data_IF_315252786661
#
_entry.id   IF_315252786661
#
_cell.length_a   1.000
_cell.length_b   1.000
_cell.length_c   1.000
_cell.angle_alpha   90.00
_cell.angle_beta   90.00
_cell.angle_gamma   90.00
#
_symmetry.space_group_name_H-M   'P 1'
#
loop_
_entity.id
_entity.type
_entity.pdbx_description
1 polymer ?
#
# COMPACT_ATOMS: atom_id res chain seq x y z
N UNK A 1 33.88 -6.38 -1.38
CA UNK A 1 33.06 -6.99 0.19
C UNK A 1 32.76 -7.85 0.17
N UNK A 2 33.03 -8.64 1.10
CA UNK A 2 32.86 -10.33 0.69
C UNK A 2 31.40 -10.74 1.49
N UNK A 3 30.70 -11.77 0.92
CA UNK A 3 29.65 -12.08 1.58
C UNK A 3 29.70 -12.66 3.34
N UNK A 4 30.58 -13.01 3.68
CA UNK A 4 30.68 -13.14 5.00
C UNK A 4 31.04 -11.38 5.44
N UNK A 5 31.47 -10.43 5.22
CA UNK A 5 31.89 -9.20 5.68
C UNK A 5 30.33 -8.36 5.94
N UNK A 6 29.51 -8.60 4.78
CA UNK A 6 28.26 -8.19 4.80
C UNK A 6 27.25 -9.04 5.60
N UNK A 7 27.19 -10.06 6.06
CA UNK A 7 26.32 -10.73 6.64
C UNK A 7 27.03 -10.03 8.44
N UNK A 8 28.45 -9.85 8.67
CA UNK A 8 29.00 -9.39 9.80
C UNK A 8 28.12 -8.25 10.22
N UNK A 9 27.94 -7.24 9.42
CA UNK A 9 27.56 -5.78 9.53
C UNK A 9 25.94 -5.51 9.12
N UNK A 10 25.25 -6.40 8.37
CA UNK A 10 23.86 -6.33 8.35
C UNK A 10 23.18 -6.61 9.99
N UNK A 11 22.22 -5.68 9.88
CA UNK A 11 20.92 -5.83 11.02
C UNK A 11 20.45 -7.15 10.88
N UNK A 12 20.07 -7.78 12.02
CA UNK A 12 19.74 -8.87 12.14
C UNK A 12 18.08 -8.92 13.14
N UNK A 13 17.50 -10.07 12.16
CA UNK A 13 16.48 -10.46 12.17
C UNK A 13 16.36 -10.78 13.98
N UNK A 14 14.84 -10.89 14.52
CA UNK A 14 14.85 -11.45 15.70
C UNK A 14 15.50 -13.13 16.34
N UNK A 15 16.23 -13.77 15.47
CA UNK A 15 16.59 -15.15 15.52
C UNK A 15 17.86 -14.96 15.27
N UNK A 16 18.78 -13.35 15.58
CA UNK A 16 20.32 -13.54 14.98
C UNK A 16 20.76 -14.25 13.74
N UNK A 17 19.13 -13.89 12.75
CA UNK A 17 19.59 -14.44 11.38
C UNK A 17 20.38 -12.45 10.22
N UNK A 18 21.50 -12.89 9.61
CA UNK A 18 21.47 -11.25 9.14
C UNK A 18 20.62 -10.97 7.71
N UNK A 19 19.92 -9.49 7.81
CA UNK A 19 19.10 -9.35 7.08
C UNK A 19 19.82 -8.73 5.41
N UNK A 20 20.70 -9.97 5.52
CA UNK A 20 21.46 -9.84 4.18
C UNK A 20 21.43 -10.82 3.33
N UNK A 21 21.02 -11.00 1.87
CA UNK A 21 20.81 -12.62 1.08
C UNK A 21 21.26 -11.93 -0.49
N UNK A 22 22.15 -12.66 -1.20
CA UNK A 22 21.61 -12.59 -2.61
C UNK A 22 20.61 -13.16 -3.28
N UNK A 23 19.78 -12.04 -3.80
CA UNK A 23 18.74 -12.12 -4.35
C UNK A 23 18.02 -12.44 -5.50
N UNK A 24 18.92 -12.71 -6.80
CA UNK A 24 19.21 -13.43 -7.72
C UNK A 24 20.89 -12.64 -8.77
N UNK A 25 20.50 -12.99 -10.16
CA UNK A 25 21.44 -12.40 -11.03
C UNK A 25 21.54 -10.82 -11.62
N UNK A 26 21.96 -10.21 -12.45
CA UNK A 26 21.34 -8.56 -12.91
C UNK A 26 20.82 -8.04 -12.08
N UNK A 27 20.11 -7.32 -12.35
CA UNK A 27 19.60 -5.97 -11.45
C UNK A 27 18.29 -6.60 -10.61
N UNK A 28 18.10 -7.59 -9.86
CA UNK A 28 17.02 -8.60 -9.45
C UNK A 28 17.14 -7.68 -7.60
N UNK A 29 18.62 -7.67 -7.67
CA UNK A 29 18.34 -6.77 -6.00
C UNK A 29 17.94 -5.54 -6.00
N UNK A 30 18.44 -4.66 -7.11
CA UNK A 30 18.18 -3.43 -7.54
C UNK A 30 16.31 -3.19 -7.61
N UNK A 31 15.64 -4.29 -8.09
CA UNK A 31 14.52 -4.38 -8.41
C UNK A 31 13.63 -4.28 -6.90
N UNK A 32 14.37 -5.82 -6.29
CA UNK A 32 13.28 -5.54 -5.01
C UNK A 32 13.49 -4.76 -4.04
N UNK A 33 14.55 -4.04 -3.79
CA UNK A 33 14.60 -2.37 -3.49
C UNK A 33 14.10 -1.22 -3.83
N UNK A 34 13.89 -1.16 -5.19
CA UNK A 34 12.47 -0.31 -5.52
C UNK A 34 11.13 -0.48 -5.49
N UNK A 35 11.11 -2.20 -5.38
CA UNK A 35 9.65 -1.98 -4.78
C UNK A 35 9.39 -2.43 -3.37
N UNK A 36 10.23 -2.39 -2.93
CA UNK A 36 10.25 -2.16 -1.21
C UNK A 36 10.42 -0.18 -0.79
N UNK A 37 10.32 0.52 -2.04
CA UNK A 37 10.30 1.96 -1.75
C UNK A 37 8.89 2.31 -2.20
N UNK A 38 8.49 1.40 -3.12
CA UNK A 38 7.07 1.75 -3.17
C UNK A 38 6.27 1.30 -2.07
N UNK A 39 6.43 0.14 -1.61
CA UNK A 39 5.48 -0.74 -0.66
C UNK A 39 5.88 0.68 0.76
N UNK A 40 6.65 1.18 1.05
CA UNK A 40 7.58 1.98 2.02
C UNK A 40 6.50 3.65 1.55
N UNK A 41 6.18 3.80 0.16
CA UNK A 41 5.77 4.93 0.22
C UNK A 41 4.03 4.95 0.26
N UNK A 42 3.66 4.04 0.14
CA UNK A 42 1.56 3.48 0.39
C UNK A 42 1.84 3.41 2.07
N UNK A 43 3.10 2.93 2.58
CA UNK A 43 2.62 3.08 4.12
C UNK A 43 2.77 3.90 4.95
N UNK A 44 3.80 5.23 4.12
CA UNK A 44 3.85 6.89 4.83
C UNK A 44 2.30 7.51 4.05
N UNK A 45 1.92 7.01 3.31
CA UNK A 45 0.68 7.74 2.89
C UNK A 45 -0.68 7.05 3.46
N UNK A 46 -1.02 6.24 3.93
CA UNK A 46 -1.60 4.93 4.48
C UNK A 46 -1.51 6.00 6.20
N UNK A 47 -0.77 5.94 7.35
CA UNK A 47 -0.47 6.61 8.10
C UNK A 47 -0.77 8.20 7.74
N UNK A 48 -0.80 9.09 6.93
CA UNK A 48 -1.17 10.06 6.63
C UNK A 48 -2.19 10.08 6.31
N UNK A 49 -3.39 9.29 5.85
CA UNK A 49 -4.73 9.28 5.93
C UNK A 49 -5.40 8.99 7.27
N UNK A 50 -4.62 8.56 8.01
CA UNK A 50 -4.99 7.96 9.41
C UNK A 50 -4.80 9.13 10.24
N UNK A 51 -3.90 9.53 10.05
CA UNK A 51 -3.31 11.23 10.87
C UNK A 51 -4.38 11.98 10.67
N UNK A 52 -5.14 12.21 9.39
CA UNK A 52 -5.92 13.44 8.61
C UNK A 52 -7.27 12.66 9.36
N UNK A 53 -7.85 11.38 9.40
CA UNK A 53 -9.04 10.41 9.86
C UNK A 53 -9.03 11.63 11.72
N UNK A 54 -8.22 10.89 11.92
CA UNK A 54 -7.71 11.04 13.62
C UNK A 54 -8.05 12.86 14.00
N UNK A 55 -7.52 13.34 13.10
CA UNK A 55 -7.42 15.16 13.53
C UNK A 55 -8.70 15.69 13.13
N UNK A 56 -9.01 15.22 11.85
CA UNK A 56 -10.23 16.37 11.00
C UNK A 56 -11.76 14.93 11.63
N UNK A 57 -11.88 14.06 12.18
CA UNK A 57 -13.39 13.18 12.31
C UNK A 57 -13.47 13.04 13.81
N UNK A 58 -12.11 12.60 14.18
CA UNK A 58 -11.92 11.74 15.84
C UNK A 58 -11.96 13.40 16.20
N UNK A 59 -11.45 14.54 15.81
CA UNK A 59 -11.20 15.79 16.72
C UNK A 59 -10.02 15.44 17.68
N UNK A 60 -9.10 14.43 17.24
CA UNK A 60 -8.11 14.42 18.31
C UNK A 60 -7.25 15.81 18.14
N UNK A 61 -6.48 16.11 19.01
CA UNK A 61 -5.54 16.86 19.01
C UNK A 61 -4.42 16.22 18.79
N UNK A 62 -2.99 16.94 18.55
CA UNK A 62 -1.61 15.88 18.17
C UNK A 62 -1.28 15.15 19.41
N UNK A 63 -1.59 15.67 20.77
CA UNK A 63 -1.10 14.55 21.85
C UNK A 63 -1.85 13.67 22.37
N UNK A 64 -3.20 13.17 21.37
CA UNK A 64 -4.10 12.22 21.76
C UNK A 64 -3.87 11.60 20.38
N UNK A 65 -3.56 12.27 18.73
CA UNK A 65 -3.08 10.92 17.82
C UNK A 65 -1.95 10.77 18.71
N UNK A 66 -0.91 11.18 18.99
CA UNK A 66 0.46 10.58 19.15
C UNK A 66 0.18 9.53 20.39
N UNK A 67 -0.63 9.71 21.74
CA UNK A 67 -1.26 8.82 22.11
C UNK A 67 -2.10 7.61 21.63
N UNK A 68 -2.82 7.76 20.59
CA UNK A 68 -3.45 6.74 19.82
C UNK A 68 -2.39 5.95 19.33
N UNK A 69 -1.92 6.21 18.35
CA UNK A 69 -0.84 5.60 17.49
C UNK A 69 0.65 5.08 18.69
N UNK A 70 0.79 5.47 19.59
CA UNK A 70 1.53 4.89 20.21
C UNK A 70 1.04 3.37 21.06
N UNK A 71 -0.79 3.62 21.05
CA UNK A 71 -1.23 2.38 21.42
C UNK A 71 -0.96 1.23 20.50
N UNK A 72 -0.99 1.70 19.40
CA UNK A 72 -0.54 0.58 18.15
C UNK A 72 0.10 -0.03 18.49
N UNK A 73 1.52 0.34 19.05
CA UNK A 73 2.82 -0.23 19.14
C UNK A 73 2.45 -1.94 20.29
N UNK A 74 3.55 -2.48 19.53
CA UNK A 74 3.05 -3.68 20.27
C UNK A 74 2.26 -5.33 20.01
N UNK A 75 1.59 -4.33 18.88
CA UNK A 75 0.17 -5.42 18.05
C UNK A 75 1.09 -5.61 16.99
N UNK A 76 -0.13 -6.36 15.50
CA UNK A 76 -0.10 -6.20 14.68
C UNK A 76 0.38 -5.17 13.87
N UNK A 77 -0.29 -4.02 13.96
CA UNK A 77 -0.18 -2.79 13.33
C UNK A 77 1.45 -2.55 13.48
N UNK A 78 2.28 -2.93 14.66
CA UNK A 78 3.91 -2.53 14.82
C UNK A 78 4.53 -2.08 14.11
N UNK A 79 4.97 -1.60 13.63
CA UNK A 79 5.89 -1.22 12.49
C UNK A 79 7.13 0.15 12.85
N UNK A 80 8.08 0.13 12.19
CA UNK A 80 9.31 1.30 12.06
C UNK A 80 8.37 2.71 11.83
N UNK A 81 7.77 2.84 10.58
CA UNK A 81 6.76 3.85 10.42
C UNK A 81 6.03 4.28 11.11
N UNK A 82 5.03 3.65 12.07
CA UNK A 82 4.33 3.41 12.94
C UNK A 82 5.03 3.92 14.03
N UNK A 83 6.42 4.11 14.45
CA UNK A 83 7.29 4.21 15.70
C UNK A 83 7.54 5.63 15.39
N UNK A 84 8.10 5.74 14.43
CA UNK A 84 8.67 7.33 14.42
C UNK A 84 7.26 8.19 14.26
N UNK A 85 6.39 7.86 13.91
CA UNK A 85 4.91 8.89 13.04
C UNK A 85 4.85 9.30 14.62
N UNK A 86 4.07 8.26 16.04
CA UNK A 86 4.51 9.01 16.94
C UNK A 86 5.30 9.58 17.93
N UNK A 87 6.96 9.23 17.67
CA UNK A 87 7.89 9.62 18.18
C UNK A 87 7.68 11.39 17.22
N UNK A 88 7.37 11.46 16.09
CA UNK A 88 7.49 12.84 15.55
C UNK A 88 6.27 13.93 16.54
N UNK A 89 5.22 13.14 15.95
CA UNK A 89 4.14 13.87 17.14
C UNK A 89 4.15 14.14 18.31
N UNK A 90 5.17 13.91 18.94
CA UNK A 90 5.41 13.93 20.64
C UNK A 90 6.74 15.00 20.70
N UNK A 91 6.99 16.16 19.44
CA UNK A 91 7.72 17.26 19.50
C UNK A 91 6.72 18.53 19.40
N UNK A 92 7.00 19.26 20.57
CA UNK A 92 6.56 20.71 20.35
C UNK A 92 7.95 21.64 20.40
N UNK A 93 7.24 22.55 19.81
CA UNK A 93 8.64 23.76 20.41
C UNK A 93 8.14 24.30 21.49
N UNK A 94 9.13 25.67 21.69
CA UNK A 94 8.86 26.61 23.19
C UNK A 94 7.59 26.98 23.33
N UNK A 95 6.63 27.30 22.70
CA UNK A 95 5.10 27.94 22.62
C UNK A 95 4.56 27.03 22.99
N UNK A 96 4.83 25.50 23.01
CA UNK A 96 3.80 24.48 23.30
C UNK A 96 2.77 24.03 22.05
N UNK A 97 3.46 24.48 20.58
CA UNK A 97 2.56 24.33 19.34
C UNK A 97 3.42 22.99 18.86
N UNK A 98 2.51 22.35 18.34
CA UNK A 98 3.00 21.00 17.66
C UNK A 98 3.97 21.33 16.66
N UNK A 99 5.00 20.82 17.01
CA UNK A 99 6.32 20.91 15.59
C UNK A 99 5.83 20.52 14.20
N UNK A 100 5.44 19.76 13.91
CA UNK A 100 4.28 19.35 12.77
C UNK A 100 3.16 19.98 12.20
N UNK A 101 3.24 21.63 12.77
CA UNK A 101 2.00 22.06 12.80
C UNK A 101 2.68 23.38 11.54
N UNK A 102 4.61 23.56 12.04
CA UNK A 102 4.99 24.72 11.17
C UNK A 102 5.99 24.18 10.13
N UNK A 103 5.43 22.54 9.75
CA UNK A 103 6.26 22.03 8.13
C UNK A 103 5.35 22.33 7.14
N UNK A 104 5.44 22.57 6.11
CA UNK A 104 5.00 22.96 4.98
C UNK A 104 4.42 21.31 4.47
N UNK A 105 3.23 21.49 3.96
CA UNK A 105 2.10 20.63 3.80
C UNK A 105 2.79 19.85 2.19
N UNK A 106 3.56 19.73 1.74
CA UNK A 106 3.95 19.14 0.49
C UNK A 106 5.47 18.62 0.61
N UNK A 107 5.07 17.08 -0.05
CA UNK A 107 5.62 15.88 0.22
C UNK A 107 6.84 15.85 -0.98
N UNK A 108 8.03 16.46 -1.00
CA UNK A 108 9.03 15.80 -2.08
C UNK A 108 9.25 14.13 -2.52
N UNK A 109 9.59 14.00 -3.78
CA UNK A 109 10.43 12.47 -4.39
C UNK A 109 11.61 12.57 -4.90
N UNK A 110 12.08 11.33 -4.57
CA UNK A 110 13.30 11.28 -5.05
C UNK A 110 13.27 10.49 -6.39
N UNK A 111 12.20 9.98 -7.00
CA UNK A 111 11.62 9.23 -8.19
C UNK A 111 11.65 7.54 -8.61
N UNK A 112 12.05 7.16 -7.06
CA UNK A 112 12.05 5.60 -7.18
C UNK A 112 10.72 5.22 -6.69
N UNK A 113 9.55 6.26 -6.52
CA UNK A 113 8.00 5.72 -6.28
C UNK A 113 7.71 5.51 -7.56
N UNK A 114 8.18 6.68 -8.37
CA UNK A 114 8.14 6.26 -9.99
C UNK A 114 8.33 5.57 -10.72
N UNK A 115 9.47 4.90 -10.01
CA UNK A 115 9.84 3.86 -10.79
C UNK A 115 9.05 2.49 -10.39
N UNK A 116 8.96 2.25 -9.39
CA UNK A 116 7.71 0.97 -8.44
C UNK A 116 6.24 1.10 -10.02
N UNK A 117 6.02 2.43 -9.91
CA UNK A 117 4.53 2.58 -10.47
C UNK A 117 5.18 2.21 -11.88
N UNK A 118 6.00 2.61 -12.54
CA UNK A 118 6.09 2.81 -14.10
C UNK A 118 6.28 0.74 -14.34
N UNK A 119 7.23 0.05 -13.35
CA UNK A 119 7.59 -1.07 -13.93
C UNK A 119 6.19 -1.76 -13.62
N UNK A 120 5.79 -1.50 -12.71
CA UNK A 120 4.47 -2.42 -12.28
C UNK A 120 3.21 -2.46 -13.67
N UNK A 121 3.52 -1.06 -14.09
CA UNK A 121 2.30 -0.82 -15.81
C UNK A 121 3.69 -1.47 -16.43
N UNK A 122 4.82 -1.70 -16.80
CA UNK A 122 5.35 -2.21 -18.30
C UNK A 122 5.06 -3.74 -17.76
N UNK A 123 5.47 -4.32 -16.94
CA UNK A 123 5.06 -6.23 -16.24
C UNK A 123 3.65 -6.67 -16.38
N UNK A 124 2.34 -5.43 -16.32
CA UNK A 124 1.01 -5.89 -15.91
C UNK A 124 0.68 -6.08 -14.70
N UNK A 125 1.51 -6.07 -13.50
CA UNK A 125 1.22 -6.28 -12.28
C UNK A 125 0.58 -4.85 -11.41
N UNK A 126 -0.40 -4.97 -10.97
CA UNK A 126 -1.51 -4.35 -10.59
C UNK A 126 -0.79 -3.83 -9.15
N UNK A 127 -0.63 -1.99 -8.90
CA UNK A 127 0.10 -1.29 -8.08
C UNK A 127 -0.48 -0.64 -7.40
N UNK A 128 -1.95 -0.78 -7.22
CA UNK A 128 -2.95 0.64 -7.20
C UNK A 128 -2.28 1.56 -6.15
N UNK A 129 -1.75 1.16 -4.87
CA UNK A 129 -1.65 1.80 -3.54
C UNK A 129 -0.40 2.70 -3.44
N UNK A 130 1.12 1.76 -4.54
CA UNK A 130 1.71 2.72 -4.87
C UNK A 130 2.00 3.54 -5.04
N UNK A 131 0.84 3.77 -6.34
CA UNK A 131 0.89 4.60 -7.84
C UNK A 131 -0.68 5.60 -6.83
N UNK A 132 -0.77 5.41 -5.84
CA UNK A 132 -1.93 6.34 -5.11
C UNK A 132 -0.85 7.32 -4.38
N UNK A 133 -0.09 6.51 -3.70
CA UNK A 133 0.71 7.39 -2.41
C UNK A 133 2.12 8.39 -3.37
N UNK A 134 2.28 7.93 -4.40
CA UNK A 134 2.71 8.81 -5.26
C UNK A 134 2.20 9.80 -5.88
N UNK A 135 0.71 9.44 -6.63
CA UNK A 135 -0.18 10.93 -7.44
C UNK A 135 -0.56 11.82 -6.01
N UNK A 136 -0.53 11.77 -4.70
CA UNK A 136 -1.08 12.25 -3.23
C UNK A 136 0.64 13.15 -3.25
N UNK A 137 1.47 12.52 -3.53
CA UNK A 137 3.27 13.57 -2.87
C UNK A 137 2.89 14.69 -4.45
N UNK A 138 2.33 14.13 -5.65
CA UNK A 138 2.59 15.06 -6.58
C UNK A 138 1.30 16.15 -6.55
N UNK A 139 0.08 16.02 -5.84
CA UNK A 139 -0.94 16.55 -5.77
C UNK A 139 -0.67 17.60 -4.17
N UNK A 140 0.25 16.91 -3.44
CA UNK A 140 0.76 17.70 -2.26
C UNK A 140 1.40 18.99 -2.79
N UNK A 141 2.31 18.76 -3.61
CA UNK A 141 3.04 19.66 -4.46
C UNK A 141 2.23 20.67 -5.39
N UNK A 142 1.22 20.59 -5.26
CA UNK A 142 0.50 21.68 -5.77
C UNK A 142 -0.44 22.74 -5.21
N UNK A 143 0.49 23.41 -4.47
CA UNK A 143 -0.45 24.08 -3.01
C UNK A 143 -1.30 25.11 -3.74
N UNK A 144 -0.43 25.61 -4.68
CA UNK A 144 -1.23 27.40 -4.99
C UNK A 144 -2.54 26.79 -5.84
N UNK A 145 -2.46 25.88 -6.66
CA UNK A 145 -4.10 25.11 -7.30
C UNK A 145 -4.96 24.80 -6.05
N UNK A 146 -4.18 24.03 -4.83
CA UNK A 146 -4.85 23.33 -4.28
C UNK A 146 -5.98 24.63 -3.05
N UNK A 147 -4.94 25.55 -3.01
CA UNK A 147 -5.71 26.73 -1.95
C UNK A 147 -6.84 27.59 -3.12
N UNK A 148 -6.36 27.33 -4.41
CA UNK A 148 -7.26 27.90 -5.33
C UNK A 148 -8.63 27.37 -5.59
N UNK A 149 -8.30 26.10 -5.90
CA UNK A 149 -9.67 25.07 -5.64
C UNK A 149 -10.58 25.01 -4.59
N UNK A 150 -9.87 24.73 -3.43
CA UNK A 150 -10.37 24.47 -2.03
C UNK A 150 -11.45 25.92 -1.99
N UNK A 151 -11.88 27.09 -2.30
CA UNK A 151 -12.58 27.80 -2.40
C UNK A 151 -13.82 27.60 -3.25
N UNK A 152 -13.99 26.57 -4.23
CA UNK A 152 -15.16 26.61 -4.47
C UNK A 152 -15.77 25.36 -4.31
N UNK A 153 -15.53 24.45 -3.02
CA UNK A 153 -16.03 23.20 -2.80
C UNK A 153 -17.06 23.87 -1.58
N UNK A 154 -18.46 23.18 -1.83
CA UNK A 154 -19.72 23.59 -1.12
C UNK A 154 -20.11 22.01 -0.59
N UNK A 155 -19.78 21.24 0.80
CA UNK A 155 -20.43 20.43 0.62
C UNK A 155 -20.80 20.17 2.28
N UNK A 156 -21.90 19.33 2.21
CA UNK A 156 -22.72 18.75 3.18
C UNK A 156 -22.40 17.54 3.78
N UNK A 157 -22.01 17.67 5.47
CA UNK A 157 -21.50 16.83 6.46
C UNK A 157 -22.86 15.81 6.66
N UNK A 158 -22.63 14.61 6.87
CA UNK A 158 -23.76 13.44 6.87
C UNK A 158 -23.06 12.51 8.53
N UNK A 159 -24.01 12.39 9.15
CA UNK A 159 -23.68 11.58 10.75
C UNK A 159 -23.05 10.32 9.94
N UNK A 160 -22.05 9.73 9.85
CA UNK A 160 -21.70 8.30 9.77
C UNK A 160 -20.96 8.31 11.34
N UNK A 161 -20.86 6.69 11.89
CA UNK A 161 -19.76 6.14 13.06
C UNK A 161 -18.94 5.54 12.76
N UNK A 162 -17.48 5.98 13.20
CA UNK A 162 -16.69 4.66 13.47
C UNK A 162 -16.15 4.70 14.74
N UNK A 163 -15.25 3.77 14.96
CA UNK A 163 -14.44 4.03 16.58
C UNK A 163 -13.01 3.53 15.67
N UNK A 164 -11.99 3.93 16.66
CA UNK A 164 -10.71 3.85 16.61
C UNK A 164 -10.40 2.93 16.47
N UNK A 165 -10.68 1.82 17.15
CA UNK A 165 -10.76 0.27 16.86
C UNK A 165 -10.76 -0.37 15.35
N UNK A 166 -11.33 0.22 14.76
CA UNK A 166 -12.44 0.37 13.19
C UNK A 166 -11.40 0.53 12.14
N UNK A 167 -10.68 1.86 12.61
CA UNK A 167 -10.13 2.39 12.01
C UNK A 167 -8.47 2.05 11.79
N UNK A 168 -8.44 1.37 13.05
CA UNK A 168 -6.91 0.64 13.45
C UNK A 168 -6.99 -0.48 12.40
N UNK A 169 -7.90 -1.56 12.55
CA UNK A 169 -8.25 -2.72 11.68
C UNK A 169 -8.19 -2.48 10.58
N UNK A 170 -8.88 -1.43 9.48
CA UNK A 170 -9.08 -0.61 8.05
C UNK A 170 -7.31 -0.62 8.01
N UNK A 171 -6.41 0.06 8.68
CA UNK A 171 -5.45 0.59 8.75
C UNK A 171 -4.44 -0.87 8.25
N UNK A 172 -4.81 -1.95 8.93
CA UNK A 172 -3.91 -3.38 9.36
C UNK A 172 -4.12 -3.80 7.69
N UNK A 173 -5.76 -4.05 7.43
CA UNK A 173 -6.12 -4.23 5.78
C UNK A 173 -5.41 -4.14 4.71
N UNK A 174 -5.57 -2.36 4.70
CA UNK A 174 -4.49 -1.80 3.76
C UNK A 174 -3.12 -2.18 3.49
N UNK A 175 -2.29 -2.64 4.97
CA UNK A 175 -0.95 -2.90 5.01
C UNK A 175 -1.11 -4.35 4.17
N UNK A 176 -2.23 -5.24 4.60
CA UNK A 176 -1.64 -6.50 3.63
C UNK A 176 -1.89 -6.38 2.01
N UNK A 177 -2.74 -5.42 1.81
CA UNK A 177 -2.60 -5.33 0.11
C UNK A 177 -1.77 -4.46 -0.32
N UNK A 178 -1.15 -3.75 0.40
CA UNK A 178 0.03 -3.19 0.16
C UNK A 178 1.11 -4.33 -0.17
N UNK A 179 1.42 -4.72 0.63
CA UNK A 179 2.28 -6.12 0.62
C UNK A 179 2.27 -6.76 -0.06
N UNK A 180 1.21 -7.32 -0.17
CA UNK A 180 0.58 -8.13 -1.59
C UNK A 180 0.85 -7.80 -2.93
N UNK A 181 0.50 -6.55 -3.23
CA UNK A 181 0.93 -5.69 -4.30
C UNK A 181 2.39 -5.76 -4.85
N UNK A 182 3.10 -5.57 -3.59
CA UNK A 182 4.57 -5.32 -4.03
C UNK A 182 4.97 -6.87 -4.17
N UNK A 183 4.59 -7.93 -3.39
CA UNK A 183 5.48 -9.46 -3.68
C UNK A 183 4.75 -9.63 -4.51
N UNK A 184 3.18 -9.70 -4.77
CA UNK A 184 2.99 -10.05 -6.12
C UNK A 184 3.56 -9.31 -7.55
N UNK A 185 3.76 -8.27 -7.85
CA UNK A 185 5.18 -7.52 -8.49
C UNK A 185 6.26 -7.85 -8.64
N UNK A 186 6.59 -8.60 -7.09
CA UNK A 186 8.22 -9.39 -7.68
C UNK A 186 8.00 -10.83 -7.99
N UNK A 187 6.83 -11.26 -7.75
CA UNK A 187 6.30 -12.50 -8.63
C UNK A 187 6.32 -12.36 -9.92
N UNK A 188 5.72 -11.22 -10.45
CA UNK A 188 5.54 -11.03 -11.87
C UNK A 188 6.84 -10.88 -12.65
N UNK A 189 7.58 -10.06 -11.79
CA UNK A 189 8.88 -9.79 -12.67
C UNK A 189 9.88 -11.24 -12.48
N UNK A 190 9.78 -12.19 -11.70
CA UNK A 190 10.47 -13.33 -11.17
C UNK A 190 10.22 -14.32 -13.15
N UNK A 191 9.00 -14.26 -13.12
CA UNK A 191 8.39 -14.80 -14.81
C UNK A 191 9.30 -13.90 -15.62
N UNK A 192 8.96 -12.91 -15.68
CA UNK A 192 9.42 -12.19 -16.91
C UNK A 192 10.54 -12.10 -17.15
N UNK A 193 11.98 -11.76 -15.84
CA UNK A 193 12.97 -11.68 -15.97
C UNK A 193 13.62 -12.87 -15.65
N UNK A 194 12.93 -14.28 -15.35
CA UNK A 194 13.42 -15.43 -15.42
C UNK A 194 14.45 -15.89 -13.99
N UNK A 195 14.00 -14.57 -12.92
CA UNK A 195 14.35 -15.01 -11.55
C UNK A 195 14.14 -16.04 -10.99
N UNK A 196 15.37 -16.31 -9.77
CA UNK A 196 14.48 -17.11 -8.81
C UNK A 196 14.79 -16.87 -7.21
N UNK A 197 13.67 -15.73 -7.14
CA UNK A 197 13.87 -15.62 -5.62
C UNK A 197 12.38 -16.19 -4.89
N UNK A 198 13.18 -16.56 -3.41
CA UNK A 198 12.62 -16.63 -2.20
C UNK A 198 11.98 -15.52 -1.69
N UNK A 199 10.43 -15.32 -1.93
CA UNK A 199 9.59 -14.25 -0.77
C UNK A 199 10.10 -14.36 0.51
N UNK A 200 10.09 -15.91 0.96
CA UNK A 200 10.39 -15.82 2.61
C UNK A 200 11.86 -15.16 2.76
N UNK A 201 13.01 -15.03 2.05
CA UNK A 201 14.32 -14.48 2.01
C UNK A 201 13.69 -12.86 2.19
N UNK A 202 12.98 -12.63 1.48
CA UNK A 202 13.12 -11.00 1.06
C UNK A 202 12.30 -10.71 1.82
N UNK A 203 11.11 -11.22 2.81
CA UNK A 203 10.48 -10.85 3.59
C UNK A 203 11.48 -10.95 4.94
N UNK A 204 12.36 -11.93 5.03
CA UNK A 204 13.18 -11.92 6.16
C UNK A 204 14.38 -10.77 6.20
N UNK A 205 14.72 -10.28 5.28
CA UNK A 205 15.80 -8.90 4.85
C UNK A 205 15.16 -8.11 5.26
N UNK A 206 13.69 -7.56 4.97
CA UNK A 206 12.88 -6.78 5.21
C UNK A 206 12.26 -6.49 6.31
N UNK A 207 12.52 -7.62 7.76
CA UNK A 207 12.29 -7.50 8.41
C UNK A 207 12.96 -7.07 9.59
N UNK A 208 14.06 -6.69 9.40
CA UNK A 208 15.18 -5.51 10.55
C UNK A 208 16.42 -4.87 9.85
N UNK A 209 16.41 -3.33 10.17
CA UNK A 209 17.28 -2.95 8.66
C UNK A 209 16.77 -2.13 8.06
N UNK A 210 15.72 -2.19 7.94
CA UNK A 210 15.07 -1.01 6.94
C UNK A 210 13.57 -0.48 7.44
N UNK A 211 13.13 0.39 6.53
CA UNK A 211 12.31 1.87 6.81
C UNK A 211 10.78 0.67 6.52
N UNK A 212 10.73 -0.78 6.33
CA UNK A 212 9.42 -0.87 6.34
C UNK A 212 8.92 -2.30 7.12
N UNK A 213 10.62 -2.28 8.27
CA UNK A 213 10.10 -3.51 9.06
C UNK A 213 9.23 -3.79 10.29
N UNK A 214 8.11 -4.36 9.92
CA UNK A 214 7.31 -4.12 11.21
C UNK A 214 6.63 -6.00 11.64
N UNK A 215 5.96 -6.13 12.42
CA UNK A 215 5.18 -7.18 12.95
C UNK A 215 4.83 -8.16 11.65
N UNK A 216 4.13 -7.22 10.31
CA UNK A 216 3.55 -7.72 9.11
C UNK A 216 4.60 -8.42 8.48
N UNK A 217 6.00 -7.89 8.60
CA UNK A 217 7.29 -8.56 7.84
C UNK A 217 7.60 -9.79 8.59
N UNK A 218 7.37 -10.07 9.54
CA UNK A 218 8.39 -10.75 10.39
C UNK A 218 7.35 -11.72 10.33
N UNK A 219 5.68 -11.63 10.08
CA UNK A 219 4.82 -12.90 9.53
C UNK A 219 4.71 -13.18 8.39
N UNK A 220 4.62 -12.23 7.43
CA UNK A 220 5.61 -12.51 5.95
C UNK A 220 6.60 -13.63 5.83
N UNK A 221 7.79 -13.44 6.51
CA UNK A 221 8.78 -13.88 6.40
C UNK A 221 8.40 -15.45 6.57
N UNK A 222 7.49 -15.84 7.65
CA UNK A 222 7.64 -17.28 7.93
C UNK A 222 5.98 -18.14 7.09
N UNK A 223 5.21 -16.74 6.83
CA UNK A 223 3.60 -17.35 6.18
C UNK A 223 4.53 -18.26 4.32
N UNK A 224 5.45 -17.06 3.94
CA UNK A 224 5.64 -17.22 2.60
C UNK A 224 6.56 -18.71 2.39
N UNK A 225 6.94 -19.47 3.55
CA UNK A 225 7.74 -20.94 3.44
C UNK A 225 6.13 -22.30 2.88
N UNK A 226 5.11 -21.82 3.42
CA UNK A 226 4.36 -22.17 2.81
C UNK A 226 2.98 -21.61 2.04
N UNK A 227 3.31 -20.64 1.22
CA UNK A 227 2.62 -19.82 0.31
C UNK A 227 3.23 -18.79 -0.32
N UNK A 228 2.69 -19.22 -1.88
CA UNK A 228 3.76 -18.40 -2.80
C UNK A 228 2.82 -16.79 -3.03
N UNK A 229 1.67 -16.77 -2.07
CA UNK A 229 1.05 -15.22 -2.65
C UNK A 229 0.20 -15.09 -1.19
N UNK A 230 0.00 -14.18 -0.64
CA UNK A 230 -0.62 -12.97 0.69
C UNK A 230 -1.69 -13.48 0.45
N UNK A 231 -2.76 -13.61 -0.86
CA UNK A 231 -3.71 -13.30 -0.89
C UNK A 231 -4.34 -15.16 -0.52
N UNK A 232 -3.27 -16.06 -0.49
CA UNK A 232 -3.33 -17.63 -0.78
C UNK A 232 -3.59 -18.17 1.40
N UNK A 233 -2.88 -16.94 2.11
CA UNK A 233 -2.50 -17.66 3.01
C UNK A 233 -3.84 -17.01 4.00
N UNK A 234 -4.30 -17.98 5.19
CA UNK A 234 -5.27 -18.49 6.09
C UNK A 234 -5.55 -17.00 6.73
N UNK A 235 -4.02 -16.42 7.11
CA UNK A 235 -3.86 -15.54 8.21
C UNK A 235 -4.44 -14.35 7.62
N UNK A 236 -4.47 -13.73 6.46
CA UNK A 236 -5.19 -12.78 5.67
C UNK A 236 -6.77 -12.98 5.53
N UNK A 237 -7.24 -14.10 5.28
CA UNK A 237 -8.19 -14.01 5.06
C UNK A 237 -8.99 -13.93 6.43
N UNK A 238 -8.01 -14.84 7.65
CA UNK A 238 -8.98 -14.61 8.81
C UNK A 238 -8.96 -13.26 9.40
N UNK A 239 -8.05 -11.97 8.75
CA UNK A 239 -8.48 -10.69 9.16
C UNK A 239 -9.00 -10.17 8.39
N UNK A 240 -9.34 -10.25 6.99
CA UNK A 240 -10.46 -9.87 6.10
C UNK A 240 -11.83 -10.09 6.29
N UNK A 241 -12.12 -11.47 6.66
CA UNK A 241 -13.51 -11.67 7.03
C UNK A 241 -13.69 -11.26 8.52
N UNK A 242 -13.09 -11.01 9.17
CA UNK A 242 -13.50 -10.15 10.43
C UNK A 242 -13.42 -8.65 10.53
N UNK A 243 -13.31 -7.81 9.38
CA UNK A 243 -12.77 -6.58 9.29
C UNK A 243 -13.27 -5.68 8.39
N UNK A 244 -13.52 -6.43 7.01
CA UNK A 244 -13.74 -5.89 5.91
C UNK A 244 -14.98 -4.97 5.81
N UNK A 245 -16.15 -5.12 6.34
CA UNK A 245 -17.35 -4.72 6.90
C UNK A 245 -17.17 -3.19 7.42
N UNK A 246 -16.06 -3.16 8.13
CA UNK A 246 -15.67 -1.63 8.61
C UNK A 246 -14.81 -0.60 7.52
N UNK A 247 -14.43 -1.25 6.10
CA UNK A 247 -14.06 -0.33 4.94
C UNK A 247 -14.92 0.39 4.38
N UNK A 248 -16.05 0.32 4.42
CA UNK A 248 -16.91 1.27 3.55
C UNK A 248 -17.48 2.00 4.88
N UNK A 249 -17.42 1.70 5.65
CA UNK A 249 -17.24 2.07 6.92
C UNK A 249 -16.64 4.06 6.62
N UNK A 250 -15.61 3.56 6.65
CA UNK A 250 -14.36 5.04 6.55
C UNK A 250 -14.12 5.33 5.44
N UNK A 251 -14.55 4.91 4.37
CA UNK A 251 -14.76 5.56 2.52
C UNK A 251 -16.02 6.48 2.25
N UNK A 252 -17.23 5.98 3.39
CA UNK A 252 -18.30 6.89 3.46
C UNK A 252 -18.07 8.01 4.16
N UNK A 253 -17.24 7.90 5.48
CA UNK A 253 -16.65 8.58 6.40
C UNK A 253 -15.89 9.44 5.93
N UNK A 254 -14.87 9.53 4.96
CA UNK A 254 -13.98 10.19 4.38
C UNK A 254 -14.65 10.99 3.03
N UNK A 255 -15.90 10.56 2.48
CA UNK A 255 -16.46 11.12 1.36
C UNK A 255 -17.43 12.64 2.32
N UNK A 256 -18.26 12.04 3.53
CA UNK A 256 -18.75 12.98 4.12
C UNK A 256 -17.85 13.75 4.88
N UNK A 257 -16.59 13.76 5.48
CA UNK A 257 -16.06 14.95 5.49
C UNK A 257 -14.98 15.51 5.08
N UNK A 258 -14.51 14.89 3.48
CA UNK A 258 -14.02 15.68 2.48
C UNK A 258 -12.59 15.23 2.77
N UNK A 259 -12.16 14.10 3.40
CA UNK A 259 -10.60 13.45 3.55
C UNK A 259 -10.56 13.11 2.65
N UNK A 260 -9.40 13.32 1.54
CA UNK A 260 -8.80 12.52 0.58
C UNK A 260 -7.91 10.76 1.33
N UNK A 261 -8.40 9.60 1.17
CA UNK A 261 -7.86 8.61 1.28
C UNK A 261 -7.57 7.79 0.12
N UNK A 262 -6.61 8.31 -0.85
CA UNK A 262 -6.53 7.51 -1.98
C UNK A 262 -5.35 6.42 -1.41
N UNK A 263 -4.94 6.20 -0.97
CA UNK A 263 -4.49 4.38 -0.86
C UNK A 263 -5.56 3.59 0.15
N UNK A 264 -6.17 3.78 1.26
CA UNK A 264 -7.37 3.11 1.82
C UNK A 264 -8.12 2.77 0.57
N UNK A 265 -8.71 3.61 -0.13
CA UNK A 265 -9.99 3.34 -0.96
C UNK A 265 -9.00 2.65 -2.40
N UNK A 266 -7.78 2.80 -2.38
CA UNK A 266 -7.37 2.00 -3.71
C UNK A 266 -7.56 0.29 -3.29
N UNK A 267 -7.28 0.29 -1.98
CA UNK A 267 -6.90 -0.89 -1.09
C UNK A 267 -8.12 -1.89 -1.23
N UNK A 268 -9.40 -1.14 -1.05
CA UNK A 268 -10.54 -1.20 -0.80
C UNK A 268 -11.31 -1.96 -2.73
N UNK A 269 -10.71 -0.87 -3.38
CA UNK A 269 -11.22 -1.54 -5.10
C UNK A 269 -10.38 -2.48 -5.38
N UNK A 270 -8.54 -2.82 -5.10
CA UNK A 270 -8.65 -3.63 -4.85
C UNK A 270 -8.88 -4.86 -4.84
N UNK A 271 -9.24 -5.18 -3.61
CA UNK A 271 -9.36 -6.07 -2.95
C UNK A 271 -11.33 -6.88 -3.47
N UNK A 272 -12.18 -5.66 -3.83
CA UNK A 272 -13.00 -5.97 -4.43
C UNK A 272 -13.38 -6.50 -6.02
N UNK A 273 -12.24 -6.07 -6.70
CA UNK A 273 -11.73 -6.02 -7.56
C UNK A 273 -11.32 -7.86 -8.00
N UNK A 274 -10.33 -8.08 -7.21
CA UNK A 274 -9.74 -9.71 -6.62
C UNK A 274 -10.83 -10.65 -6.41
N UNK A 275 -11.75 -10.34 -5.69
CA UNK A 275 -12.72 -11.10 -4.92
C UNK A 275 -13.97 -11.31 -5.92
N UNK A 276 -14.33 -10.91 -7.23
CA UNK A 276 -15.01 -11.13 -7.79
C UNK A 276 -14.77 -12.26 -8.81
N UNK A 277 -15.98 -13.10 -9.34
CA UNK A 277 -15.78 -14.07 -9.95
C UNK A 277 -15.89 -13.77 -11.54
N UNK A 278 -16.88 -12.36 -11.65
CA UNK A 278 -16.75 -11.61 -13.00
C UNK A 278 -16.87 -9.90 -12.88
N UNK A 279 -16.11 -9.71 -13.92
CA UNK A 279 -15.77 -8.37 -13.97
C UNK A 279 -16.38 -7.85 -15.14
N UNK A 280 -16.67 -6.65 -15.28
CA UNK A 280 -17.02 -5.34 -15.85
C UNK A 280 -16.52 -5.61 -17.80
N UNK A 281 -15.10 -5.97 -17.38
CA UNK A 281 -13.69 -6.31 -18.80
C UNK A 281 -14.61 -6.42 -19.92
N UNK A 282 -15.60 -7.32 -19.96
CA UNK A 282 -16.13 -7.87 -20.93
C UNK A 282 -16.80 -6.43 -21.74
N UNK A 283 -17.36 -5.29 -21.65
CA UNK A 283 -17.64 -4.33 -21.74
C UNK A 283 -16.62 -4.02 -22.24
N UNK A 284 -15.12 -3.45 -21.82
CA UNK A 284 -14.16 -2.92 -22.12
C UNK A 284 -13.90 -4.07 -23.66
N UNK A 285 -13.78 -5.33 -23.49
CA UNK A 285 -13.25 -5.70 -24.65
C UNK A 285 -14.22 -5.92 -25.90
N UNK A 286 -15.39 -5.86 -25.22
CA UNK A 286 -16.50 -5.54 -26.64
C UNK A 286 -16.34 -4.27 -27.59
N UNK A 287 -16.04 -3.09 -26.89
CA UNK A 287 -15.87 -1.84 -27.08
C UNK A 287 -14.51 -1.72 -27.82
N UNK A 288 -13.43 -2.49 -27.52
CA UNK A 288 -12.10 -2.57 -28.48
C UNK A 288 -12.39 -3.46 -29.62
N UNK A 289 -12.94 -4.59 -29.72
CA UNK A 289 -13.60 -5.17 -30.84
C UNK A 289 -14.72 -4.43 -31.35
N UNK A 290 -15.19 -3.63 -30.99
CA UNK A 290 -16.17 -2.51 -31.92
C UNK A 290 -15.58 -1.33 -32.81
N UNK A 291 -14.79 -0.84 -32.07
CA UNK A 291 -13.29 0.39 -32.67
C UNK A 291 -12.33 -0.13 -33.53
N UNK A 292 -12.35 -1.23 -33.10
CA UNK A 292 -10.50 -1.75 -33.70
C UNK A 292 -10.27 -3.24 -34.10
N UNK A 293 -11.71 -4.35 -34.00
CA UNK A 293 -11.38 -5.28 -34.31
C UNK A 293 -10.21 -6.21 -33.67
N UNK A 294 -10.42 -5.88 -31.93
CA UNK A 294 -9.50 -6.63 -31.33
C UNK A 294 -9.44 -8.00 -30.88
N UNK A 295 -10.96 -8.61 -31.33
CA UNK A 295 -11.37 -9.53 -31.36
C UNK A 295 -12.15 -9.99 -29.66
N UNK A 296 -13.10 -10.96 -29.69
CA UNK A 296 -13.62 -11.08 -28.18
C UNK A 296 -13.50 -12.61 -28.16
N UNK A 297 -13.44 -12.99 -26.89
CA UNK A 297 -13.35 -14.88 -26.63
C UNK A 297 -14.53 -14.68 -25.56
N UNK A 298 -15.54 -15.54 -26.26
CA UNK A 298 -16.75 -16.55 -25.61
C UNK A 298 -16.52 -16.90 -24.52
N UNK A 299 -17.46 -16.89 -23.61
CA UNK A 299 -17.51 -18.24 -22.34
C UNK A 299 -17.32 -19.70 -22.65
N UNK A 300 -18.04 -19.77 -23.41
CA UNK A 300 -18.14 -21.29 -23.89
C UNK A 300 -17.22 -21.92 -24.70
N UNK A 301 -16.11 -21.12 -25.30
CA UNK A 301 -15.34 -21.35 -26.58
C UNK A 301 -13.80 -21.64 -25.95
N UNK A 302 -13.49 -23.00 -27.10
CA UNK A 302 -11.52 -22.90 -26.42
C UNK A 302 -11.03 -21.87 -27.25
N UNK A 303 -9.79 -21.68 -26.40
CA UNK A 303 -9.10 -21.02 -26.84
C UNK A 303 -8.47 -21.00 -28.30
N UNK A 304 -8.27 -19.91 -29.56
CA UNK A 304 -8.09 -19.86 -30.64
C UNK A 304 -8.96 -19.22 -31.83
N UNK A 305 -9.95 -18.73 -31.73
CA UNK A 305 -10.13 -18.67 -32.77
C UNK A 305 -10.80 -16.78 -32.85
N UNK A 306 -10.05 -16.09 -33.20
CA UNK A 306 -10.48 -14.49 -33.47
C UNK A 306 -11.97 -14.19 -33.64
N UNK A 307 -12.76 -14.23 -32.55
CA UNK A 307 -14.20 -14.00 -33.00
C UNK A 307 -14.56 -12.64 -33.15
N UNK A 308 -15.80 -11.75 -33.45
CA UNK A 308 -15.85 -10.75 -33.74
C UNK A 308 -17.20 -10.64 -33.22
N UNK A 309 -17.81 -9.35 -32.26
CA UNK A 309 -19.11 -9.32 -32.07
C UNK A 309 -19.68 -8.90 -33.24
N UNK A 310 -21.52 -9.00 -33.54
CA UNK A 310 -22.39 -8.76 -34.48
C UNK A 310 -22.15 -7.24 -35.06
N UNK A 311 -22.00 -6.48 -34.60
CA UNK A 311 -21.02 -4.96 -35.41
C UNK A 311 -20.45 -4.99 -35.58
N UNK A 312 -21.28 -4.46 -37.53
CA UNK A 312 -21.16 -4.27 -38.35
C UNK A 312 -20.63 -2.46 -39.09
#
# INVERSE_FOLDING_TARGET
>A
MCIRDRNNIAAKDSKGNPCCSFLGSGGAGHYIKMVHNGIEYAEMQLLAEVFEILMTYFKLDFRLVQKELESWKNSSSDSYLLRITSTILSYYDSNGSSFISNILDQASNKGTGAWATISGAAIGSPNSLMTAALHARYISSMKSKRIEFSKTSNFVKKDSSISLKQLKKIYDLCRWINHHQGFDMINTACKEYHWKIDLATVAQIWSEGCIIKSKLMETLATSFSSSSSIMKMERFWNSMNKSQKYWNLVNNYAGDYLIPIPCISSSWNYFLAMTQPFSNANLIQAQRDFFGAHGIDFIDQKENSLNHGPWN
#
